data_IF_930340840304
#
_entry.id   IF_930340840304
#
_cell.length_a   1.000
_cell.length_b   1.000
_cell.length_c   1.000
_cell.angle_alpha   90.00
_cell.angle_beta   90.00
_cell.angle_gamma   90.00
#
_symmetry.space_group_name_H-M   'P 1'
#
loop_
_entity.id
_entity.type
_entity.pdbx_description
1 polymer ?
#
# COMPACT_ATOMS: atom_id res chain seq x y z
N UNK A 1 1.64 8.26 -5.63
CA UNK A 1 1.76 6.44 -5.95
C UNK A 1 1.19 5.70 -5.34
N UNK A 2 0.43 4.54 -6.06
CA UNK A 2 -0.16 3.40 -5.60
C UNK A 2 0.28 2.78 -4.18
N UNK A 3 -0.82 2.62 -3.10
CA UNK A 3 -0.26 1.84 -2.28
C UNK A 3 -1.57 0.93 -1.83
N UNK A 4 -0.36 -0.48 -1.62
CA UNK A 4 -1.04 -1.49 -1.19
C UNK A 4 -2.74 -1.99 -0.84
N UNK A 5 -2.73 -1.29 0.49
CA UNK A 5 -3.83 -1.23 1.45
C UNK A 5 -5.16 0.37 1.24
N UNK A 6 -4.26 1.43 1.13
CA UNK A 6 -4.85 2.73 0.97
C UNK A 6 -4.67 3.79 -0.13
N UNK A 7 -5.14 2.61 -1.30
CA UNK A 7 -5.34 3.19 -2.19
C UNK A 7 -3.98 3.63 -3.11
N UNK A 8 -3.66 4.89 -2.61
CA UNK A 8 -2.42 5.57 -3.10
C UNK A 8 -1.45 6.94 -1.78
N UNK A 9 -0.47 6.71 -2.21
CA UNK A 9 0.66 7.60 -0.77
C UNK A 9 0.00 8.81 -0.92
N UNK A 10 1.12 9.73 -0.04
CA UNK A 10 1.06 11.32 0.14
C UNK A 10 -0.49 11.93 0.46
N UNK A 11 -0.52 13.27 0.34
CA UNK A 11 -1.88 13.77 0.80
C UNK A 11 -2.02 13.74 2.23
N UNK A 12 -3.18 13.47 2.52
CA UNK A 12 -3.70 13.14 3.27
C UNK A 12 -2.94 11.80 4.98
N UNK A 13 -2.18 11.28 4.08
CA UNK A 13 -1.23 10.52 4.42
C UNK A 13 0.23 11.02 5.25
N UNK A 14 0.39 12.37 4.92
CA UNK A 14 1.57 13.07 5.82
C UNK A 14 1.04 13.19 7.58
N UNK A 15 -0.20 13.37 7.52
CA UNK A 15 -1.21 13.81 8.16
C UNK A 15 -1.10 12.15 9.18
N UNK A 16 -2.07 10.86 8.38
CA UNK A 16 -2.58 9.92 8.97
C UNK A 16 -2.22 8.77 8.06
N UNK A 17 -0.76 8.17 8.93
CA UNK A 17 -0.50 7.96 9.85
C UNK A 17 0.59 9.03 9.93
N UNK A 18 1.27 9.87 9.37
CA UNK A 18 2.19 10.27 9.37
C UNK A 18 2.85 11.38 10.92
N UNK A 19 1.79 11.76 11.61
CA UNK A 19 1.78 12.24 12.33
C UNK A 19 0.91 12.32 13.42
N UNK A 20 0.37 11.11 13.12
CA UNK A 20 -0.17 10.14 14.37
C UNK A 20 0.11 9.79 15.93
N UNK A 21 -1.13 9.31 16.98
CA UNK A 21 -0.47 8.32 17.63
C UNK A 21 -0.88 7.02 17.54
N UNK A 22 0.46 6.32 17.94
CA UNK A 22 0.49 4.91 17.91
C UNK A 22 -1.13 3.72 18.01
N UNK A 23 -1.58 4.27 18.78
CA UNK A 23 -3.13 3.81 18.71
C UNK A 23 -4.05 3.69 17.75
N UNK A 24 -3.92 5.12 17.27
CA UNK A 24 -4.64 5.36 16.24
C UNK A 24 -4.51 4.96 14.60
N UNK A 25 -2.94 4.82 14.38
CA UNK A 25 -2.12 4.28 13.35
C UNK A 25 -2.80 2.64 13.67
N UNK A 26 -2.55 2.19 14.77
CA UNK A 26 -2.63 0.60 15.04
C UNK A 26 -4.01 0.76 14.40
N UNK A 27 -5.46 1.34 14.98
CA UNK A 27 -6.52 0.47 14.96
C UNK A 27 -6.99 1.13 13.30
N UNK A 28 -6.58 2.26 12.61
CA UNK A 28 -6.64 2.09 11.27
C UNK A 28 -6.06 0.90 10.51
N UNK A 29 -4.84 0.73 10.82
CA UNK A 29 -3.99 -0.54 9.89
C UNK A 29 -4.96 -1.62 10.31
N UNK A 30 -5.38 -2.03 11.25
CA UNK A 30 -5.99 -3.30 11.15
C UNK A 30 -7.59 -3.30 10.21
N UNK A 31 -7.54 -1.95 9.94
CA UNK A 31 -8.85 -2.48 9.01
C UNK A 31 -7.75 -2.62 6.93
N UNK A 32 -6.81 -2.62 7.37
CA UNK A 32 -6.45 -3.66 6.01
C UNK A 32 -6.98 -4.44 5.24
N UNK A 33 -7.25 -5.47 6.05
CA UNK A 33 -7.68 -6.85 5.92
C UNK A 33 -9.63 -6.36 5.22
N UNK A 34 -10.00 -5.60 4.92
CA UNK A 34 -11.24 -5.16 4.40
C UNK A 34 -10.97 -5.63 2.97
N UNK A 35 -12.13 -6.12 2.03
CA UNK A 35 -12.04 -6.25 0.94
C UNK A 35 -11.66 -5.11 -0.28
N UNK A 36 -12.36 -3.58 0.04
CA UNK A 36 -11.92 -2.26 -0.60
C UNK A 36 -10.53 -1.97 -0.22
N UNK A 37 -10.02 -2.15 0.77
CA UNK A 37 -8.41 -1.88 1.32
C UNK A 37 -7.82 -2.44 0.04
N UNK A 38 -7.54 -2.03 -1.21
CA UNK A 38 -6.78 -2.68 -1.81
C UNK A 38 -6.04 -1.26 -2.74
N UNK A 39 -4.89 -1.87 -3.27
CA UNK A 39 -4.03 -0.99 -4.63
C UNK A 39 -5.35 -0.19 -5.36
N UNK A 40 -4.74 1.31 -5.43
CA UNK A 40 -5.99 1.82 -6.31
C UNK A 40 -7.14 2.42 -6.19
N UNK A 41 -7.64 1.47 -4.73
CA UNK A 41 -9.15 1.94 -4.34
C UNK A 41 -9.11 3.02 -3.42
N UNK A 42 -9.79 3.80 -3.65
CA UNK A 42 -10.24 5.04 -2.86
C UNK A 42 -11.96 4.75 -2.22
N UNK A 43 -12.48 4.39 -3.47
CA UNK A 43 -14.30 4.58 -2.99
C UNK A 43 -14.51 3.18 -2.12
N UNK A 44 -15.06 3.51 -0.70
CA UNK A 44 -15.40 2.11 0.26
C UNK A 44 -14.57 1.97 0.84
N UNK A 45 -12.88 2.37 0.62
CA UNK A 45 -11.54 1.95 1.42
C UNK A 45 -11.88 2.37 3.18
N UNK A 46 -11.92 1.67 3.94
CA UNK A 46 -12.10 2.51 5.21
C UNK A 46 -10.79 2.60 5.71
N UNK A 47 -9.24 2.50 5.51
CA UNK A 47 -8.47 2.64 5.74
C UNK A 47 -8.57 4.37 4.92
N UNK A 48 -8.43 5.13 3.75
CA UNK A 48 -8.69 5.65 3.14
C UNK A 48 -9.45 7.16 3.68
N UNK A 49 -10.76 6.33 3.98
CA UNK A 49 -11.90 7.13 4.27
C UNK A 49 -11.45 7.84 5.91
N UNK A 50 -11.04 7.27 6.81
CA UNK A 50 -10.55 8.04 8.14
C UNK A 50 -9.08 8.59 7.95
N UNK A 51 -8.19 8.27 7.00
CA UNK A 51 -7.47 8.98 7.13
C UNK A 51 -7.92 10.14 6.16
N UNK A 52 -8.46 10.24 5.25
CA UNK A 52 -9.46 11.80 4.64
C UNK A 52 -9.67 12.53 5.86
N UNK A 53 -10.74 11.85 6.41
CA UNK A 53 -11.54 12.57 7.79
C UNK A 53 -10.49 12.90 8.86
N UNK A 54 -9.49 12.46 9.46
CA UNK A 54 -8.60 12.99 10.09
C UNK A 54 -7.46 14.18 9.74
N UNK A 55 -7.12 13.84 8.34
CA UNK A 55 -6.59 15.15 7.95
C UNK A 55 -7.64 16.48 7.70
N UNK A 56 -8.41 16.54 7.18
CA UNK A 56 -10.07 17.22 6.82
C UNK A 56 -9.91 18.27 8.54
N UNK A 57 -10.28 16.57 9.44
CA UNK A 57 -10.19 17.99 10.52
C UNK A 57 -9.14 18.67 11.22
N UNK A 58 -7.58 18.28 11.22
CA UNK A 58 -6.62 18.90 11.17
C UNK A 58 -6.53 20.45 10.25
N UNK A 59 -7.41 20.42 9.48
CA UNK A 59 -7.54 21.64 8.05
C UNK A 59 -5.90 22.28 8.04
N UNK A 60 -5.25 21.04 7.02
CA UNK A 60 -4.10 21.43 6.21
C UNK A 60 -4.13 22.74 5.35
N UNK A 61 -3.60 23.65 5.33
CA UNK A 61 -3.35 25.12 4.37
C UNK A 61 -3.07 24.56 3.17
N UNK A 62 -2.05 23.83 3.29
CA UNK A 62 -1.31 23.74 1.55
C UNK A 62 -0.99 22.19 1.51
N UNK A 63 -0.80 21.60 0.73
CA UNK A 63 0.09 20.50 0.32
C UNK A 63 0.38 20.98 -1.23
N UNK A 64 1.79 19.85 -1.02
CA UNK A 64 2.86 19.80 -2.26
C UNK A 64 2.90 18.21 -2.14
N UNK A 65 2.44 17.70 -3.57
CA UNK A 65 3.15 16.13 -3.89
C UNK A 65 3.76 15.96 -5.05
N UNK A 66 4.73 15.37 -5.10
CA UNK A 66 5.84 15.33 -6.35
C UNK A 66 4.85 13.74 -6.60
N UNK A 67 4.76 13.75 -8.24
CA UNK A 67 4.74 12.07 -9.18
C UNK A 67 5.94 12.01 -9.44
N UNK A 68 6.57 10.75 -9.24
CA UNK A 68 7.77 10.40 -9.97
C UNK A 68 7.70 9.06 -11.21
N UNK A 69 8.54 9.01 -11.73
CA UNK A 69 8.02 7.34 -13.13
C UNK A 69 8.67 6.75 -12.20
N UNK A 70 8.98 5.68 -13.00
CA UNK A 70 10.05 4.14 -12.70
C UNK A 70 11.44 5.19 -12.38
N UNK A 71 12.06 5.19 -12.65
CA UNK A 71 13.43 6.53 -12.85
C UNK A 71 13.15 7.49 -11.81
N UNK A 72 12.88 7.09 -11.07
CA UNK A 72 12.71 8.80 -9.86
C UNK A 72 12.70 9.90 -10.60
N UNK A 73 12.25 10.35 -11.99
CA UNK A 73 12.14 11.51 -12.09
C UNK A 73 10.89 12.16 -11.94
N UNK A 74 11.27 13.22 -11.48
CA UNK A 74 9.35 14.45 -11.24
C UNK A 74 8.79 14.32 -13.03
N UNK A 75 7.76 13.92 -12.95
CA UNK A 75 6.65 13.93 -14.07
C UNK A 75 5.38 15.06 -13.82
N UNK A 76 5.18 15.41 -12.45
CA UNK A 76 4.70 16.26 -12.31
C UNK A 76 4.76 16.67 -10.43
N UNK A 77 4.06 18.28 -11.09
CA UNK A 77 4.28 18.57 -8.98
C UNK A 77 2.80 19.24 -8.78
N UNK A 78 2.00 18.46 -7.99
CA UNK A 78 0.38 19.31 -7.89
C UNK A 78 1.13 19.77 -6.60
N UNK A 79 0.45 21.09 -6.20
CA UNK A 79 0.33 21.99 -4.98
C UNK A 79 -0.85 22.82 -5.16
N UNK A 80 -1.52 22.69 -3.80
CA UNK A 80 -2.27 23.69 -3.44
C UNK A 80 -3.41 23.43 -2.24
N UNK A 81 -4.64 23.28 -1.80
CA UNK A 81 -5.82 22.68 -0.91
C UNK A 81 -5.50 20.97 -1.05
N UNK A 82 -5.34 20.73 -0.14
CA UNK A 82 -4.85 19.01 0.68
C UNK A 82 -5.75 18.50 -0.64
N UNK A 83 -7.06 17.97 -0.65
CA UNK A 83 -7.95 17.04 -0.82
C UNK A 83 -7.81 17.42 -3.23
N UNK A 84 -7.95 18.58 -3.19
CA UNK A 84 -8.05 18.98 -4.66
C UNK A 84 -6.87 18.91 -5.06
N UNK A 85 -5.08 19.11 -4.54
CA UNK A 85 -3.86 19.01 -5.03
C UNK A 85 -3.95 17.07 -5.51
N UNK A 86 -3.81 16.86 -3.98
CA UNK A 86 -3.81 15.01 -3.89
C UNK A 86 -4.71 14.56 -5.12
N UNK A 87 -5.82 14.86 -5.05
CA UNK A 87 -6.86 14.48 -6.40
C UNK A 87 -5.95 14.37 -7.41
N UNK A 88 -5.56 15.44 -8.05
CA UNK A 88 -5.04 15.64 -9.72
C UNK A 88 -3.63 14.53 -9.57
N UNK A 89 -2.96 14.49 -8.27
CA UNK A 89 -2.07 13.84 -8.29
C UNK A 89 -2.25 12.36 -8.41
N UNK A 90 -3.04 11.94 -7.68
CA UNK A 90 -4.12 10.27 -7.75
C UNK A 90 -4.14 10.12 -9.43
N UNK A 91 -4.80 11.04 -10.00
CA UNK A 91 -5.28 10.68 -11.36
C UNK A 91 -4.14 10.40 -11.96
N UNK A 92 -3.47 11.55 -12.12
CA UNK A 92 -2.29 11.48 -12.89
C UNK A 92 -1.13 9.79 -12.48
N UNK A 93 -1.63 9.20 -11.32
CA UNK A 93 -0.73 8.22 -10.86
C UNK A 93 -1.39 7.17 -11.47
N UNK A 94 -2.65 7.48 -11.78
CA UNK A 94 -3.76 6.05 -12.09
C UNK A 94 -3.15 5.73 -13.24
N UNK A 95 -3.31 6.71 -14.20
CA UNK A 95 -2.95 6.75 -15.43
C UNK A 95 -1.33 6.04 -15.96
N UNK A 96 -0.67 6.53 -14.68
CA UNK A 96 0.79 6.00 -14.99
C UNK A 96 1.09 4.36 -14.84
N UNK A 97 0.20 3.62 -13.60
CA UNK A 97 1.08 2.98 -12.39
C UNK A 97 -0.31 1.85 -12.54
N UNK A 98 -1.53 2.14 -13.02
CA UNK A 98 -2.61 1.05 -13.01
C UNK A 98 -2.43 0.99 -14.33
N UNK A 99 -2.45 -0.83 -14.43
CA UNK A 99 -2.20 -1.80 -15.78
C UNK A 99 -3.47 -2.38 -15.72
N UNK A 100 -4.30 -1.79 -16.56
CA UNK A 100 -5.48 -3.30 -17.46
C UNK A 100 -5.18 -4.36 -17.87
N UNK A 101 -5.73 -5.75 -16.94
CA UNK A 101 -5.15 -7.12 -17.17
C UNK A 101 -6.94 -7.64 -18.42
N UNK A 102 -6.40 -8.17 -19.33
CA UNK A 102 -7.81 -8.82 -19.76
C UNK A 102 -8.42 -10.19 -19.16
N UNK A 103 -7.64 -10.41 -18.51
CA UNK A 103 -8.07 -11.40 -17.30
C UNK A 103 -6.78 -12.33 -16.33
N UNK A 104 -7.14 -13.32 -15.41
CA UNK A 104 -6.17 -13.87 -14.43
C UNK A 104 -5.64 -14.68 -15.01
N UNK A 105 -4.11 -14.77 -14.52
CA UNK A 105 -3.88 -15.82 -14.80
C UNK A 105 -3.28 -16.82 -14.36
N UNK A 106 -3.06 -18.22 -14.21
CA UNK A 106 -2.75 -19.44 -13.36
C UNK A 106 -1.66 -19.14 -12.78
N UNK A 107 -0.11 -18.78 -13.19
CA UNK A 107 0.92 -18.09 -12.14
C UNK A 107 1.63 -16.89 -12.94
N UNK A 108 1.75 -16.37 -11.64
CA UNK A 108 1.71 -14.57 -11.64
C UNK A 108 3.43 -14.53 -11.42
N UNK A 109 4.42 -13.98 -12.29
CA UNK A 109 5.32 -13.61 -12.06
C UNK A 109 5.89 -12.27 -11.38
N UNK A 110 6.69 -12.04 -10.06
CA UNK A 110 6.22 -10.71 -9.76
C UNK A 110 7.53 -10.48 -9.29
N UNK A 111 7.67 -9.33 -9.28
CA UNK A 111 9.04 -8.66 -8.04
C UNK A 111 8.97 -7.42 -7.00
N UNK A 112 9.72 -7.55 -6.23
CA UNK A 112 9.79 -6.20 -5.34
C UNK A 112 10.46 -4.92 -5.75
N UNK A 113 10.59 -5.12 -6.88
CA UNK A 113 11.81 -4.04 -8.30
C UNK A 113 13.24 -3.87 -7.46
N UNK A 114 13.65 -4.52 -7.01
CA UNK A 114 14.87 -4.17 -6.43
C UNK A 114 15.26 -3.35 -5.19
N UNK A 115 16.12 -3.28 -5.07
CA UNK A 115 16.70 -2.23 -3.66
C UNK A 115 16.86 -0.98 -3.97
N UNK A 116 15.91 -0.29 -3.16
CA UNK A 116 16.45 -0.70 -1.56
C UNK A 116 14.63 -1.43 -1.49
N UNK A 117 13.89 -1.58 -2.31
CA UNK A 117 12.30 -2.24 -1.98
C UNK A 117 12.39 -3.56 -1.79
N UNK A 118 12.90 -4.31 -2.15
CA UNK A 118 13.36 -5.84 -1.62
C UNK A 118 14.27 -5.82 -0.73
N UNK A 119 14.82 -5.14 -0.11
CA UNK A 119 15.63 -4.90 1.07
C UNK A 119 15.51 -6.23 2.59
N UNK A 120 14.18 -6.84 2.32
CA UNK A 120 13.71 -7.40 3.59
C UNK A 120 12.15 -7.92 3.00
N UNK A 121 12.15 -9.39 3.44
CA UNK A 121 10.54 -10.30 3.20
C UNK A 121 9.64 -9.28 3.69
N UNK A 122 9.33 -8.05 4.81
CA UNK A 122 8.44 -6.97 5.07
C UNK A 122 8.40 -6.16 3.55
N UNK A 123 9.49 -6.04 3.25
CA UNK A 123 9.22 -4.81 1.92
C UNK A 123 8.68 -5.42 0.77
N UNK A 124 9.04 -6.39 0.79
CA UNK A 124 9.23 -7.18 -0.57
C UNK A 124 7.46 -8.05 -0.81
N UNK A 125 6.88 -8.46 0.18
CA UNK A 125 5.99 -8.82 0.33
C UNK A 125 4.64 -7.74 -0.19
N UNK A 126 4.98 -6.15 -0.53
CA UNK A 126 4.17 -5.60 -1.00
C UNK A 126 3.85 -5.85 -2.49
N UNK A 127 4.74 -6.36 -3.25
CA UNK A 127 4.49 -6.79 -4.50
C UNK A 127 3.58 -8.02 -4.62
N UNK A 128 2.88 -8.51 -3.57
CA UNK A 128 2.07 -9.45 -3.61
C UNK A 128 1.17 -9.05 -3.94
N UNK A 129 0.69 -7.70 -3.28
CA UNK A 129 -0.82 -7.54 -3.59
C UNK A 129 -1.49 -7.20 -5.25
N UNK A 130 -0.10 -6.93 -5.55
CA UNK A 130 -0.45 -6.39 -7.01
C UNK A 130 -0.68 -7.78 -7.91
N UNK A 131 0.38 -8.67 -7.49
CA UNK A 131 0.04 -9.98 -8.29
C UNK A 131 -1.07 -11.03 -8.04
N UNK A 132 -1.13 -10.43 -6.83
CA UNK A 132 -3.12 -11.22 -6.54
C UNK A 132 -4.48 -10.38 -7.10
N UNK A 133 -4.14 -9.68 -7.66
CA UNK A 133 -5.30 -8.92 -7.86
C UNK A 133 -4.78 -9.54 -9.87
N UNK A 134 -4.11 -10.21 -10.30
CA UNK A 134 -3.57 -10.73 -11.37
C UNK A 134 -3.62 -12.16 -11.40
N UNK A 135 -3.58 -12.96 -10.37
CA UNK A 135 -3.89 -14.13 -10.32
C UNK A 135 -5.08 -15.12 -9.87
N UNK A 136 -5.64 -15.99 -10.34
CA UNK A 136 -6.70 -17.09 -10.27
C UNK A 136 -7.16 -17.30 -8.85
N UNK A 137 -7.74 -17.22 -8.20
CA UNK A 137 -8.47 -18.46 -7.09
C UNK A 137 -7.08 -19.72 -7.42
N UNK A 138 -6.68 -20.26 -6.20
CA UNK A 138 -6.18 -21.32 -6.53
C UNK A 138 -4.70 -21.24 -7.21
N UNK A 139 -4.59 -20.32 -7.84
CA UNK A 139 -3.21 -19.93 -8.68
C UNK A 139 -1.74 -19.96 -8.19
N UNK A 140 -0.70 -19.74 -8.95
CA UNK A 140 0.89 -19.53 -8.04
C UNK A 140 1.32 -18.10 -8.16
N UNK A 141 1.49 -17.81 -7.20
CA UNK A 141 2.97 -16.49 -7.24
C UNK A 141 4.38 -16.60 -7.19
N UNK A 142 5.24 -16.65 -8.26
CA UNK A 142 6.13 -16.40 -8.07
C UNK A 142 7.05 -15.18 -7.46
N UNK A 143 7.19 -15.16 -6.25
CA UNK A 143 7.90 -13.32 -5.85
C UNK A 143 9.50 -13.94 -6.01
N UNK A 144 9.99 -12.73 -6.75
CA UNK A 144 10.93 -12.40 -6.65
C UNK A 144 12.12 -11.01 -6.41
N UNK A 145 12.51 -11.56 -5.19
CA UNK A 145 13.21 -10.45 -4.04
C UNK A 145 14.45 -10.73 -3.90
N UNK A 146 15.67 -10.12 -3.47
CA UNK A 146 17.19 -10.62 -2.99
C UNK A 146 16.51 -10.36 -1.37
N UNK A 147 16.29 -9.60 -0.62
CA UNK A 147 15.90 -9.79 1.19
C UNK A 147 17.13 -10.02 1.67
N UNK A 148 18.01 -9.03 1.28
CA UNK A 148 19.56 -9.06 1.64
C UNK A 148 19.24 -8.96 3.52
N UNK A 149 18.16 -8.69 3.93
CA UNK A 149 17.80 -8.38 6.02
C UNK A 149 17.24 -9.31 6.26
N UNK A 150 17.08 -10.12 5.16
CA UNK A 150 15.89 -11.12 5.93
C UNK A 150 14.62 -10.92 6.37
N UNK A 151 13.74 -11.17 7.30
CA UNK A 151 12.54 -10.94 7.76
C UNK A 151 12.17 -9.19 7.92
N UNK A 152 13.37 -8.31 8.13
CA UNK A 152 12.88 -7.20 7.93
C UNK A 152 12.36 -6.72 9.47
N UNK A 153 11.31 -7.31 9.93
CA UNK A 153 10.52 -6.75 11.02
C UNK A 153 10.52 -8.15 12.39
N UNK A 154 10.65 -7.65 13.46
CA UNK A 154 11.40 -9.00 14.46
C UNK A 154 9.60 -9.72 15.09
N UNK A 155 8.73 -8.84 14.91
CA UNK A 155 7.23 -9.53 15.35
C UNK A 155 6.66 -10.18 13.98
N UNK A 156 6.84 -9.69 12.84
CA UNK A 156 6.85 -10.26 11.54
C UNK A 156 7.38 -11.57 11.85
N UNK A 157 8.57 -11.63 12.19
CA UNK A 157 9.19 -12.80 11.08
C UNK A 157 8.95 -14.27 12.63
N UNK A 158 8.70 -13.52 14.16
CA UNK A 158 8.09 -14.44 14.65
C UNK A 158 6.85 -14.85 14.33
N UNK A 159 5.88 -14.21 13.70
CA UNK A 159 4.28 -14.52 13.76
C UNK A 159 4.09 -15.00 12.56
N UNK A 160 5.47 -15.43 11.23
CA UNK A 160 5.53 -16.13 10.26
C UNK A 160 5.99 -17.38 10.74
N UNK A 161 7.02 -17.45 11.21
CA UNK A 161 7.73 -18.45 11.85
C UNK A 161 6.60 -19.57 12.61
N UNK A 162 5.72 -18.76 13.65
CA UNK A 162 4.66 -19.57 14.50
C UNK A 162 4.20 -20.06 13.63
N UNK A 163 3.50 -19.25 12.37
CA UNK A 163 2.50 -19.50 11.97
C UNK A 163 2.33 -21.22 11.03
N UNK A 164 1.53 -21.73 11.31
CA UNK A 164 0.94 -23.58 10.80
C UNK A 164 0.05 -23.11 9.26
N UNK A 165 -0.47 -22.11 9.44
CA UNK A 165 -1.58 -21.15 8.43
C UNK A 165 -1.77 -20.07 7.99
N UNK A 166 -2.52 -19.51 6.88
CA UNK A 166 -2.19 -18.40 6.96
C UNK A 166 -2.94 -17.77 8.00
N UNK A 167 -4.71 -18.49 8.04
CA UNK A 167 -5.56 -18.37 9.31
C UNK A 167 -5.24 -17.91 10.74
N UNK A 168 -3.78 -18.56 11.02
CA UNK A 168 -3.48 -18.34 12.42
C UNK A 168 -3.03 -16.53 12.18
N UNK A 169 -2.60 -16.19 11.53
CA UNK A 169 -1.69 -14.57 11.38
C UNK A 169 -3.46 -14.05 11.50
N UNK A 170 -4.73 -13.95 10.42
CA UNK A 170 -5.89 -13.09 10.49
C UNK A 170 -5.78 -13.12 11.95
N UNK A 171 -6.17 -14.30 12.46
CA UNK A 171 -7.06 -14.32 13.92
C UNK A 171 -6.17 -13.98 14.99
N UNK A 172 -4.56 -13.64 14.83
CA UNK A 172 -3.82 -12.77 15.66
C UNK A 172 -4.45 -11.13 15.49
N UNK A 173 -4.52 -10.79 14.51
CA UNK A 173 -4.76 -9.17 13.90
C UNK A 173 -6.35 -9.01 14.58
N UNK A 174 -7.05 -9.56 14.55
CA UNK A 174 -8.71 -9.92 15.29
C UNK A 174 -8.41 -9.72 16.67
N UNK A 175 -7.49 -9.78 17.30
CA UNK A 175 -7.39 -9.76 18.99
C UNK A 175 -6.83 -7.92 18.95
#
# INVERSE_FOLDING_TARGET
VPHYFAGFSGGRKSIFPGICGRKTIETNHAKMVHPNARSGNLKGNPVHEEMQEGAEKVGVDFNISVVTNENHKIIEVVAGSLLASWSKGVELCRKTYICEIEQKAEIVIASAGGYPRDINVYQAQKALDNAYQAVKPGGTIILLAECLEGYGEATFKEWIKEAKTPEDIIQRLGK
#
